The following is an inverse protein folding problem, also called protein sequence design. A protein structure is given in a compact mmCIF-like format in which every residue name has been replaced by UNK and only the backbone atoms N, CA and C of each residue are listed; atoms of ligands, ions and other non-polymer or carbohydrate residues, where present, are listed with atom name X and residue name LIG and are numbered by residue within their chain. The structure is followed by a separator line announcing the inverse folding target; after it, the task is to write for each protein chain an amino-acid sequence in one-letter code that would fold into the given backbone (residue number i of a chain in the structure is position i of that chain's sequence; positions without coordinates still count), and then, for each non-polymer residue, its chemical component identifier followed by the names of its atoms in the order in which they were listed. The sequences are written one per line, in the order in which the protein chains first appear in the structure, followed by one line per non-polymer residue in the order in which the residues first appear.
data_IF_554502390854
#
_entry.id   IF_554502390854
#
_cell.length_a   1.000
_cell.length_b   1.000
_cell.length_c   1.000
_cell.angle_alpha   90.00
_cell.angle_beta   90.00
_cell.angle_gamma   90.00
#
_symmetry.space_group_name_H-M   'P 1'
#
loop_
_entity.id
_entity.type
_entity.pdbx_description
1 polymer ?
#
# COMPACT_ATOMS: atom_id res chain seq x y z
N UNK A 1 -47.50 -16.08 4.36
CA UNK A 1 -46.71 -15.80 3.20
C UNK A 1 -47.08 -16.84 1.89
N UNK A 2 -47.12 -16.52 0.79
CA UNK A 2 -48.11 -17.39 0.16
C UNK A 2 -46.49 -18.39 -0.92
N UNK A 3 -46.53 -19.94 -1.55
CA UNK A 3 -45.45 -20.47 -2.25
C UNK A 3 -44.59 -19.44 -3.23
N UNK A 4 -45.85 -18.96 -3.89
CA UNK A 4 -45.08 -17.92 -4.87
C UNK A 4 -44.26 -16.73 -4.92
N UNK A 5 -44.87 -16.51 -3.60
CA UNK A 5 -44.05 -15.07 -3.19
C UNK A 5 -42.92 -15.61 -2.43
N UNK A 6 -42.51 -16.48 -1.71
CA UNK A 6 -41.63 -17.29 -1.07
C UNK A 6 -40.22 -17.50 -2.25
N UNK A 7 -40.62 -18.20 -3.75
CA UNK A 7 -40.03 -18.80 -4.64
C UNK A 7 -39.85 -17.85 -5.35
N UNK A 8 -40.39 -16.65 -5.50
CA UNK A 8 -40.13 -15.21 -5.99
C UNK A 8 -38.45 -14.08 -5.15
N UNK A 9 -38.79 -14.33 -3.87
CA UNK A 9 -38.22 -14.02 -3.13
C UNK A 9 -36.69 -14.91 -2.95
N UNK A 10 -36.76 -15.83 -3.43
CA UNK A 10 -35.62 -17.49 -2.93
C UNK A 10 -35.17 -16.80 -4.23
N UNK A 11 -35.46 -16.62 -5.50
CA UNK A 11 -34.82 -16.42 -6.80
C UNK A 11 -34.22 -15.25 -6.71
N UNK A 12 -34.88 -13.79 -6.11
CA UNK A 12 -34.52 -12.79 -6.33
C UNK A 12 -33.14 -12.97 -5.24
N UNK A 13 -32.98 -13.22 -4.40
CA UNK A 13 -31.76 -13.38 -3.43
C UNK A 13 -30.60 -13.96 -4.17
N UNK A 14 -30.94 -15.50 -4.83
CA UNK A 14 -30.07 -15.90 -5.24
C UNK A 14 -29.04 -15.86 -6.80
N UNK A 15 -30.37 -14.47 -7.36
CA UNK A 15 -29.65 -13.65 -8.71
C UNK A 15 -28.53 -12.75 -8.11
N UNK A 16 -29.13 -11.91 -7.16
CA UNK A 16 -28.46 -11.19 -6.19
C UNK A 16 -27.21 -11.70 -5.49
N UNK A 17 -27.01 -13.20 -5.04
CA UNK A 17 -25.36 -13.73 -4.68
C UNK A 17 -24.99 -13.78 -5.62
N UNK A 18 -25.23 -14.21 -7.15
CA UNK A 18 -24.83 -14.75 -8.29
C UNK A 18 -23.59 -13.11 -8.77
N UNK A 19 -24.00 -12.36 -8.38
CA UNK A 19 -23.22 -10.73 -8.89
C UNK A 19 -22.38 -10.71 -7.59
N UNK A 20 -21.54 -11.44 -7.08
CA UNK A 20 -20.29 -11.78 -6.21
C UNK A 20 -19.11 -11.61 -7.35
N UNK A 21 -19.00 -10.59 -8.02
CA UNK A 21 -17.93 -10.60 -8.94
C UNK A 21 -16.52 -10.61 -8.53
N UNK A 22 -16.33 -12.17 -8.55
CA UNK A 22 -14.77 -12.42 -8.20
C UNK A 22 -14.02 -12.12 -9.41
N UNK A 23 -13.53 -11.07 -8.59
CA UNK A 23 -12.52 -10.20 -9.60
C UNK A 23 -11.30 -11.16 -9.21
N UNK A 24 -11.06 -12.09 -10.66
CA UNK A 24 -10.17 -13.23 -10.35
C UNK A 24 -9.15 -12.09 -11.30
N UNK A 25 -8.12 -11.19 -10.48
CA UNK A 25 -7.39 -10.81 -11.21
C UNK A 25 -6.76 -12.41 -11.78
N UNK A 26 -6.73 -12.34 -13.63
CA UNK A 26 -6.21 -13.33 -14.28
C UNK A 26 -4.48 -13.44 -13.72
N UNK A 27 -4.08 -14.27 -13.37
CA UNK A 27 -2.24 -14.08 -12.04
C UNK A 27 -1.37 -13.81 -13.27
N UNK A 28 -1.20 -12.95 -14.01
CA UNK A 28 -0.14 -12.50 -14.60
C UNK A 28 1.20 -13.02 -13.80
N UNK A 29 1.62 -13.62 -14.52
CA UNK A 29 3.11 -14.04 -14.14
C UNK A 29 3.72 -13.35 -12.37
N UNK A 30 4.07 -13.69 -11.55
CA UNK A 30 4.56 -13.27 -10.26
C UNK A 30 5.49 -12.29 -10.50
N UNK A 31 6.01 -11.23 -10.20
CA UNK A 31 6.56 -10.19 -10.79
C UNK A 31 8.31 -10.74 -9.90
N UNK A 32 8.64 -10.93 -10.96
CA UNK A 32 10.31 -11.78 -10.19
C UNK A 32 11.20 -10.74 -9.56
N UNK A 33 11.35 -9.26 -9.67
CA UNK A 33 12.09 -7.89 -9.51
C UNK A 33 11.02 -7.05 -9.17
N UNK A 34 11.17 -6.27 -7.82
CA UNK A 34 10.38 -4.92 -7.17
C UNK A 34 10.82 -4.39 -7.57
N UNK A 35 11.26 -2.58 -8.19
CA UNK A 35 11.89 -1.60 -7.87
C UNK A 35 11.08 -0.68 -7.13
N UNK A 36 11.72 -0.49 -6.20
CA UNK A 36 11.12 0.97 -5.33
C UNK A 36 11.81 2.32 -5.24
N UNK A 37 10.91 3.27 -5.74
CA UNK A 37 12.09 4.13 -6.29
C UNK A 37 11.00 5.24 -5.30
N UNK A 38 12.22 5.73 -4.03
CA UNK A 38 11.83 6.56 -3.82
C UNK A 38 12.24 8.08 -3.66
N UNK A 39 11.76 9.04 -4.23
CA UNK A 39 11.74 11.17 -4.13
C UNK A 39 11.36 11.34 -3.42
N UNK A 40 11.87 12.02 -2.51
CA UNK A 40 12.02 13.07 -0.85
C UNK A 40 11.79 14.68 -1.66
N UNK A 41 11.35 15.30 -0.94
CA UNK A 41 10.59 16.67 -1.26
C UNK A 41 10.06 16.52 -2.60
N UNK A 42 9.73 15.70 -3.46
CA UNK A 42 9.01 15.97 -4.87
C UNK A 42 7.65 16.32 -5.17
N UNK A 43 6.96 17.19 -5.18
CA UNK A 43 5.90 17.70 -4.93
C UNK A 43 5.11 17.18 -6.35
N UNK A 44 3.62 16.47 -6.48
CA UNK A 44 2.68 16.34 -7.40
C UNK A 44 2.49 17.17 -8.53
N UNK A 45 2.82 18.94 -8.19
CA UNK A 45 2.23 19.83 -8.89
C UNK A 45 3.30 20.23 -9.84
N UNK A 46 4.78 19.69 -9.85
CA UNK A 46 5.81 19.82 -10.44
C UNK A 46 5.74 19.14 -11.95
N UNK A 47 4.58 17.78 -11.94
CA UNK A 47 4.65 16.90 -12.79
C UNK A 47 4.03 17.82 -14.22
N UNK A 48 3.05 18.15 -14.15
CA UNK A 48 2.42 19.45 -15.23
C UNK A 48 3.98 20.28 -15.87
N UNK A 49 4.16 20.80 -14.88
CA UNK A 49 5.49 21.77 -15.14
C UNK A 49 6.48 21.30 -15.90
N UNK A 50 7.23 20.15 -15.57
CA UNK A 50 8.90 19.75 -16.13
C UNK A 50 8.80 18.89 -17.06
N UNK A 51 9.84 18.59 -17.73
CA UNK A 51 9.87 18.05 -18.50
C UNK A 51 10.25 16.69 -17.92
N UNK A 52 9.29 15.92 -18.16
CA UNK A 52 9.94 14.37 -17.79
C UNK A 52 9.40 13.26 -18.56
N UNK A 53 9.49 13.05 -19.56
CA UNK A 53 9.01 12.44 -20.57
C UNK A 53 8.95 10.75 -20.46
N UNK A 54 9.81 10.11 -19.41
CA UNK A 54 10.32 9.24 -18.67
C UNK A 54 9.17 8.30 -17.80
N UNK A 55 8.92 9.71 -17.05
CA UNK A 55 7.61 9.65 -15.75
C UNK A 55 6.21 9.32 -16.57
N UNK A 56 6.18 10.63 -17.20
CA UNK A 56 4.91 10.32 -18.37
C UNK A 56 4.86 9.16 -18.95
N UNK A 57 5.33 8.25 -19.38
CA UNK A 57 5.08 7.10 -20.28
C UNK A 57 5.07 6.39 -19.29
N UNK A 58 5.68 6.25 -17.75
CA UNK A 58 5.08 5.20 -16.54
C UNK A 58 3.70 5.76 -16.44
N UNK A 59 3.18 6.85 -16.24
CA UNK A 59 2.12 7.05 -15.67
C UNK A 59 0.96 6.27 -16.93
N UNK A 60 1.61 6.40 -18.26
CA UNK A 60 0.39 5.93 -19.30
C UNK A 60 0.36 4.46 -19.19
N UNK A 61 1.54 3.47 -18.97
CA UNK A 61 1.66 2.49 -18.89
C UNK A 61 1.27 1.76 -17.62
N UNK A 62 1.16 2.40 -16.22
CA UNK A 62 0.38 2.46 -15.02
C UNK A 62 -0.60 2.76 -14.76
N UNK A 63 -0.12 2.56 -13.40
CA UNK A 63 -1.32 2.98 -12.15
C UNK A 63 -0.90 4.43 -11.45
N UNK A 64 -1.62 5.40 -11.59
CA UNK A 64 -0.80 7.07 -10.75
C UNK A 64 -1.89 7.52 -9.50
N UNK A 65 -1.44 8.17 -9.01
CA UNK A 65 -2.23 9.35 -8.26
C UNK A 65 -1.39 10.96 -8.26
N UNK A 66 -2.02 12.23 -8.06
CA UNK A 66 -1.58 12.84 -8.21
C UNK A 66 -2.06 13.83 -6.81
N UNK A 67 -3.29 13.09 -5.91
CA UNK A 67 -3.72 13.30 -4.89
C UNK A 67 -3.15 12.68 -3.76
N UNK A 68 -2.23 12.38 -3.66
CA UNK A 68 -1.77 11.17 -2.18
C UNK A 68 -1.22 12.46 -1.38
N UNK A 69 -1.49 12.77 -0.25
CA UNK A 69 -0.84 13.40 1.21
C UNK A 69 0.44 12.44 1.70
N UNK A 70 1.11 13.35 2.40
CA UNK A 70 1.63 12.90 3.29
C UNK A 70 0.98 12.67 4.73
N UNK A 71 1.99 12.08 5.36
CA UNK A 71 1.77 11.52 6.68
C UNK A 71 1.79 12.19 7.49
N UNK A 72 1.54 13.05 8.54
CA UNK A 72 1.40 14.12 9.61
C UNK A 72 2.15 13.81 11.04
N UNK A 73 3.11 14.15 11.64
CA UNK A 73 3.53 15.54 10.92
C UNK A 73 4.54 15.56 9.44
N UNK A 74 4.43 16.22 8.93
CA UNK A 74 4.91 15.70 6.94
C UNK A 74 6.69 15.88 7.59
N UNK A 75 7.02 14.97 7.54
CA UNK A 75 8.35 15.11 7.61
C UNK A 75 9.14 14.02 7.01
N UNK A 76 10.08 13.97 6.39
CA UNK A 76 10.69 13.15 5.65
C UNK A 76 10.77 11.37 5.94
N UNK A 77 11.31 11.67 7.64
CA UNK A 77 11.48 10.47 8.37
C UNK A 77 10.76 9.64 8.57
N UNK A 78 9.62 10.16 8.96
CA UNK A 78 8.17 10.04 9.31
C UNK A 78 7.29 8.88 7.91
N UNK A 79 7.46 10.17 6.64
CA UNK A 79 6.66 9.67 5.58
C UNK A 79 7.87 7.99 4.89
N UNK A 80 9.19 8.37 5.26
CA UNK A 80 9.63 7.09 4.90
C UNK A 80 9.45 5.81 5.72
N UNK A 81 9.41 6.11 7.09
CA UNK A 81 8.66 5.26 8.11
C UNK A 81 7.07 4.45 7.34
N UNK A 82 6.46 5.55 7.47
CA UNK A 82 5.01 5.25 7.05
C UNK A 82 5.26 4.03 5.30
N UNK A 83 5.80 4.71 4.87
CA UNK A 83 5.58 3.90 3.14
C UNK A 83 6.98 2.39 3.50
N UNK A 84 7.68 2.74 4.14
CA UNK A 84 8.23 1.21 4.69
C UNK A 84 7.79 0.00 5.83
N UNK A 85 6.48 0.55 6.20
CA UNK A 85 6.12 0.01 7.53
C UNK A 85 4.15 -0.11 7.11
N UNK A 86 3.81 0.29 6.06
CA UNK A 86 2.52 0.45 5.48
C UNK A 86 1.47 0.64 6.68
N UNK A 87 1.77 1.86 7.15
CA UNK A 87 1.31 2.24 8.12
C UNK A 87 1.29 3.81 8.79
N UNK A 88 0.61 4.32 9.62
CA UNK A 88 0.82 5.18 9.92
C UNK A 88 1.87 5.85 11.24
N UNK A 89 2.08 6.97 11.54
CA UNK A 89 2.91 7.81 12.93
C UNK A 89 1.78 6.80 13.85
N UNK A 90 0.68 6.84 13.76
CA UNK A 90 -0.34 6.29 15.33
C UNK A 90 0.07 4.81 15.54
N UNK A 91 0.53 4.25 14.37
CA UNK A 91 1.31 2.77 14.31
C UNK A 91 2.50 2.34 14.88
N UNK A 92 3.47 3.05 13.79
CA UNK A 92 4.51 2.56 13.90
C UNK A 92 5.22 3.51 15.09
N UNK A 93 4.70 4.40 15.74
CA UNK A 93 5.24 5.55 16.42
C UNK A 93 6.18 6.69 16.44
N UNK A 94 6.95 6.12 14.89
CA UNK A 94 7.96 7.27 14.42
C UNK A 94 7.34 8.54 14.35
N UNK A 95 7.50 9.91 14.59
CA UNK A 95 6.72 11.01 15.08
C UNK A 95 7.85 12.14 14.32
N UNK A 96 9.11 12.21 14.74
CA UNK A 96 10.08 13.45 14.77
C UNK A 96 11.02 12.71 13.52
N UNK A 97 11.69 13.91 13.07
CA UNK A 97 12.59 14.22 12.34
C UNK A 97 14.01 13.75 12.85
N UNK A 98 14.66 12.51 12.25
CA UNK A 98 16.05 11.98 13.03
C UNK A 98 15.69 11.00 14.02
N UNK A 99 14.64 10.60 14.26
CA UNK A 99 13.84 9.73 15.12
C UNK A 99 15.25 8.12 14.68
N UNK A 100 15.84 7.37 15.96
CA UNK A 100 16.31 6.54 15.70
C UNK A 100 15.25 5.09 16.29
N UNK A 101 14.80 5.62 17.02
CA UNK A 101 13.52 4.90 17.84
C UNK A 101 12.37 5.59 17.70
N UNK A 102 10.96 4.21 17.40
CA UNK A 102 9.69 5.27 17.87
C UNK A 102 10.08 6.41 19.42
N UNK A 103 9.28 6.92 19.21
CA UNK A 103 8.75 8.31 19.94
C UNK A 103 7.29 7.44 20.56
N UNK A 104 6.96 7.26 20.24
CA UNK A 104 5.46 6.47 20.36
C UNK A 104 5.38 5.13 21.04
N UNK A 105 4.70 4.70 21.53
CA UNK A 105 4.68 3.02 22.02
C UNK A 105 4.28 2.19 20.39
N UNK A 106 5.35 1.81 19.36
CA UNK A 106 4.25 0.87 18.46
C UNK A 106 3.59 -0.40 18.80
N UNK A 107 2.02 -0.22 18.10
CA UNK A 107 1.17 -1.37 18.48
C UNK A 107 1.65 -2.56 18.01
N UNK A 108 2.32 -2.37 16.87
CA UNK A 108 2.86 -4.14 16.36
C UNK A 108 4.16 -3.85 16.57
N UNK A 109 4.54 -5.09 17.34
CA UNK A 109 6.20 -5.21 17.47
C UNK A 109 6.55 -6.62 16.34
N UNK A 110 7.94 -6.66 15.37
CA UNK A 110 8.49 -7.79 15.37
C UNK A 110 9.64 -7.77 17.09
N UNK A 111 10.33 -8.95 16.11
CA UNK A 111 11.04 -10.02 17.40
C UNK A 111 12.10 -8.82 17.60
N UNK A 112 12.11 -7.53 17.06
CA UNK A 112 13.18 -6.79 17.34
C UNK A 112 12.59 -5.70 18.52
N UNK A 113 11.67 -5.56 18.14
CA UNK A 113 11.09 -4.85 19.44
C UNK A 113 10.13 -3.41 18.67
N UNK A 114 10.52 -3.35 17.06
CA UNK A 114 9.41 -2.31 16.29
C UNK A 114 8.60 -2.40 15.35
N UNK A 115 8.12 -1.82 14.82
CA UNK A 115 7.06 -2.00 14.18
C UNK A 115 7.78 -2.97 12.68
N UNK A 116 6.93 -3.74 12.38
CA UNK A 116 7.55 -4.28 11.01
C UNK A 116 7.66 -3.49 9.72
N UNK A 117 8.00 -4.01 9.05
CA UNK A 117 8.63 -2.99 7.66
C UNK A 117 8.78 -3.94 6.29
N UNK A 118 8.35 -3.73 5.32
CA UNK A 118 8.03 -4.43 3.88
C UNK A 118 9.05 -5.28 4.13
N UNK A 119 10.37 -5.18 4.08
CA UNK A 119 11.17 -5.42 3.90
C UNK A 119 11.56 -6.97 4.77
N UNK A 120 11.07 -6.68 6.13
CA UNK A 120 11.47 -8.06 6.95
C UNK A 120 10.34 -8.74 7.05
N UNK A 121 8.92 -8.46 6.29
CA UNK A 121 7.99 -9.50 6.06
C UNK A 121 8.17 -10.02 4.71
N UNK A 122 9.17 -9.62 3.81
CA UNK A 122 9.45 -10.26 2.35
C UNK A 122 10.48 -11.17 2.97
N UNK A 123 11.38 -10.92 4.03
CA UNK A 123 12.80 -11.59 4.32
C UNK A 123 12.20 -12.78 5.17
N UNK A 124 11.28 -12.92 6.10
CA UNK A 124 10.21 -13.58 7.09
C UNK A 124 9.63 -14.87 5.88
N UNK A 125 8.97 -14.05 4.88
CA UNK A 125 8.10 -14.96 4.01
C UNK A 125 8.94 -15.68 3.15
N UNK A 126 10.01 -15.33 2.71
CA UNK A 126 10.92 -15.54 1.21
C UNK A 126 12.60 -15.13 1.91
N UNK A 127 13.12 -16.08 2.37
CA UNK A 127 14.57 -15.98 3.41
C UNK A 127 15.68 -15.89 2.14
N UNK A 128 15.33 -16.85 0.87
CA UNK A 128 16.31 -16.81 -0.37
C UNK A 128 15.62 -15.36 -0.80
N UNK A 129 15.21 -14.50 -0.75
CA UNK A 129 14.38 -13.30 -1.09
C UNK A 129 16.23 -12.36 -1.36
N UNK A 130 16.67 -11.74 -2.49
CA UNK A 130 17.52 -10.51 -2.72
C UNK A 130 17.24 -9.49 -2.48
N UNK A 131 17.37 -8.41 -1.35
CA UNK A 131 17.31 -7.53 -0.83
C UNK A 131 18.30 -6.30 -0.72
N UNK A 132 18.42 -5.45 -1.55
CA UNK A 132 19.44 -4.47 -1.65
C UNK A 132 18.88 -2.78 -1.74
N UNK A 133 19.51 -1.82 -1.26
CA UNK A 133 19.30 -0.58 -1.17
C UNK A 133 20.64 -0.10 -1.04
#
# INVERSE_FOLDING_TARGET
MNKQTFLTLLATFALLFSFTFSCHAKGKDKAKHVVFIGLDGWGAYSLPKADMPNVKKLMEDGAYTLKKRSALPSSSAINWASMFMGAGPELHGYTEWGSKTPELPSRVLNKNGIFPTVFQLLRDARPEAVIGC
#
